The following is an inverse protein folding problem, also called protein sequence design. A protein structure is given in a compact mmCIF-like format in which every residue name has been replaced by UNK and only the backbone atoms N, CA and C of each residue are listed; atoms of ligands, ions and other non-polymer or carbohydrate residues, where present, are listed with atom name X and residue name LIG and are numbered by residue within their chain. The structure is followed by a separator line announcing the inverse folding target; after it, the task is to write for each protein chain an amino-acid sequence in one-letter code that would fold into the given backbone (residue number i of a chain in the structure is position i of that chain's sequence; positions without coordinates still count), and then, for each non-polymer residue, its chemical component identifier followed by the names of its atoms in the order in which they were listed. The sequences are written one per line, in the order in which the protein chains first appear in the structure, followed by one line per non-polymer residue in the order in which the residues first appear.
data_IF_886848984090
#
_entry.id   IF_886848984090
#
_cell.length_a   1.000
_cell.length_b   1.000
_cell.length_c   1.000
_cell.angle_alpha   90.00
_cell.angle_beta   90.00
_cell.angle_gamma   90.00
#
_symmetry.space_group_name_H-M   'P 1'
#
loop_
_entity.id
_entity.type
_entity.pdbx_description
1 polymer ?
#
# COMPACT_ATOMS: atom_id res chain seq x y z
N UNK A 1 -3.09 8.33 -12.74
CA UNK A 1 -2.32 8.40 -11.93
C UNK A 1 -3.35 8.12 -10.83
N UNK A 2 -2.96 7.53 -9.23
CA UNK A 2 -3.63 7.60 -8.19
C UNK A 2 -4.12 8.81 -7.67
N UNK A 3 -5.32 8.98 -7.42
CA UNK A 3 -5.96 10.15 -6.59
C UNK A 3 -5.24 10.74 -5.49
N UNK A 4 -5.26 11.56 -4.90
CA UNK A 4 -4.67 12.21 -3.69
C UNK A 4 -5.43 11.23 -2.72
N UNK A 5 -6.60 11.17 -2.17
CA UNK A 5 -7.17 10.48 -1.48
C UNK A 5 -6.98 8.76 -1.25
N UNK A 6 -6.50 8.18 -1.96
CA UNK A 6 -6.07 6.76 -2.20
C UNK A 6 -4.56 6.97 -1.55
N UNK A 7 -3.67 8.10 -2.33
CA UNK A 7 -2.70 8.28 -1.17
C UNK A 7 -2.41 8.37 -0.33
N UNK A 8 -3.47 8.90 0.49
CA UNK A 8 -3.39 9.24 2.00
C UNK A 8 -3.80 7.87 2.65
N UNK A 9 -4.57 7.19 1.66
CA UNK A 9 -5.24 5.90 2.88
C UNK A 9 -3.69 5.17 2.73
N UNK A 10 -3.50 4.91 1.12
CA UNK A 10 -2.13 4.14 1.67
C UNK A 10 -1.43 4.41 2.38
N UNK A 11 -0.44 5.71 2.93
CA UNK A 11 0.31 5.73 3.57
C UNK A 11 -0.17 5.31 5.15
N UNK A 12 -1.35 5.64 4.81
CA UNK A 12 -2.52 5.09 6.36
C UNK A 12 -1.80 3.87 6.70
N UNK A 13 -2.18 2.89 5.83
CA UNK A 13 -2.47 1.58 5.76
C UNK A 13 -0.70 0.73 5.85
N UNK A 14 0.08 1.78 5.44
CA UNK A 14 1.65 1.33 5.26
C UNK A 14 2.18 1.92 6.79
N UNK A 15 1.48 2.61 7.09
CA UNK A 15 2.29 3.16 8.56
C UNK A 15 1.60 2.10 10.19
N UNK A 16 0.22 1.72 9.71
CA UNK A 16 -0.23 0.88 10.31
C UNK A 16 0.36 -0.62 10.18
N UNK A 17 0.51 -1.19 9.16
CA UNK A 17 1.43 -2.07 8.90
C UNK A 17 2.36 -2.21 9.81
N UNK A 18 3.56 -1.08 9.15
CA UNK A 18 4.84 -0.99 9.59
C UNK A 18 4.87 -0.73 11.31
N UNK A 19 3.65 -0.37 12.31
CA UNK A 19 3.41 -0.33 13.37
C UNK A 19 2.57 -1.91 14.32
N UNK A 20 2.59 -2.54 13.13
CA UNK A 20 1.84 -3.87 13.61
C UNK A 20 3.19 -4.94 13.73
N UNK A 21 3.58 -4.86 15.17
CA UNK A 21 4.57 -5.51 15.61
C UNK A 21 4.73 -7.13 15.25
N UNK A 22 3.26 -7.56 15.84
CA UNK A 22 2.94 -9.08 15.63
C UNK A 22 2.02 -9.33 14.47
N UNK A 23 1.79 -8.36 13.37
CA UNK A 23 1.81 -9.07 11.97
C UNK A 23 2.90 -9.78 11.42
N UNK A 24 2.58 -10.99 11.21
CA UNK A 24 3.30 -11.98 10.29
C UNK A 24 3.22 -12.34 8.60
N UNK A 25 2.55 -11.06 8.10
CA UNK A 25 1.87 -10.96 6.86
C UNK A 25 3.04 -10.75 6.06
N UNK A 26 3.18 -11.72 4.81
CA UNK A 26 3.50 -11.72 3.68
C UNK A 26 4.03 -10.37 2.91
N UNK A 27 2.76 -9.21 3.08
CA UNK A 27 2.17 -8.13 2.96
C UNK A 27 3.57 -7.41 3.97
N UNK A 28 3.40 -7.23 4.53
CA UNK A 28 4.76 -6.76 5.75
C UNK A 28 6.32 -6.82 5.71
N UNK A 29 6.20 -8.42 5.50
CA UNK A 29 7.86 -8.66 5.17
C UNK A 29 8.53 -8.25 3.86
N UNK A 30 7.76 -7.88 2.68
CA UNK A 30 7.76 -7.60 1.59
C UNK A 30 7.17 -6.13 0.87
N UNK A 31 6.71 -5.16 1.43
CA UNK A 31 6.18 -4.26 1.35
C UNK A 31 6.88 -3.13 2.01
N UNK A 32 8.17 -3.13 1.53
CA UNK A 32 9.37 -1.63 1.94
C UNK A 32 8.86 -0.49 1.61
N UNK A 33 9.28 0.32 2.13
CA UNK A 33 8.91 1.65 1.81
C UNK A 33 9.45 2.02 -0.06
N UNK A 34 10.72 1.31 -0.19
CA UNK A 34 11.01 1.49 -1.59
C UNK A 34 9.95 0.77 -2.76
N UNK A 35 9.63 -0.17 -2.29
CA UNK A 35 8.46 -0.91 -3.50
C UNK A 35 7.01 -0.47 -3.26
N UNK A 36 6.42 0.07 -2.28
CA UNK A 36 5.71 0.79 -1.87
C UNK A 36 5.54 2.63 -2.61
N UNK A 37 6.36 2.90 -2.42
CA UNK A 37 6.86 4.14 -3.26
C UNK A 37 6.56 4.40 -4.86
N UNK A 38 7.02 2.64 -5.83
CA UNK A 38 7.22 2.71 -6.76
C UNK A 38 5.98 2.34 -7.13
N UNK A 39 5.20 1.43 -6.33
CA UNK A 39 3.84 1.06 -6.84
C UNK A 39 2.73 2.14 -6.15
N UNK A 40 2.96 2.85 -5.33
CA UNK A 40 1.66 3.74 -4.83
C UNK A 40 1.23 4.89 -5.83
N UNK A 41 1.74 5.09 -6.85
CA UNK A 41 1.48 5.63 -8.16
C UNK A 41 0.68 5.17 -9.45
N UNK A 42 0.83 3.53 -9.49
CA UNK A 42 0.52 3.12 -10.35
C UNK A 42 -1.09 2.48 -10.18
N UNK A 43 -1.41 2.68 -11.22
CA UNK A 43 -2.76 2.28 -11.15
C UNK A 43 -2.89 0.97 -12.69
N UNK A 44 -3.72 0.10 -12.59
CA UNK A 44 -3.64 -1.25 -13.67
C UNK A 44 -5.10 -0.02 -14.78
N UNK A 45 -5.30 -0.98 -16.02
CA UNK A 45 -6.05 -0.32 -16.88
C UNK A 45 -7.63 -0.60 -16.28
N UNK A 46 -7.42 -1.36 -15.57
CA UNK A 46 -8.94 -1.50 -14.77
C UNK A 46 -9.47 -0.48 -13.87
N UNK A 47 -8.24 0.43 -13.58
CA UNK A 47 -8.64 1.30 -11.82
C UNK A 47 -8.15 0.78 -11.36
N UNK A 48 -7.81 -0.49 -10.71
CA UNK A 48 -7.31 -1.11 -9.67
C UNK A 48 -6.10 -0.20 -9.33
N UNK A 49 -6.30 -0.11 -7.58
CA UNK A 49 -4.79 0.66 -7.00
C UNK A 49 -4.15 -0.16 -6.21
N UNK A 50 -2.77 -0.02 -5.61
CA UNK A 50 -2.01 -0.71 -4.93
C UNK A 50 -2.93 -0.88 -3.21
N UNK A 51 -4.38 0.69 -3.09
CA UNK A 51 -5.20 0.54 -2.20
C UNK A 51 -6.00 -0.95 -2.05
N UNK A 52 -6.58 -1.33 -3.13
CA UNK A 52 -7.62 -2.33 -3.52
C UNK A 52 -7.10 -3.59 -3.43
N UNK A 53 -5.42 -4.25 -3.14
CA UNK A 53 -4.72 -5.45 -2.98
C UNK A 53 -4.56 -5.14 -1.26
N UNK A 54 -4.18 -4.18 -0.95
CA UNK A 54 -3.61 -4.15 0.50
C UNK A 54 -4.47 -3.83 1.70
N UNK A 55 -5.71 -3.71 0.85
CA UNK A 55 -6.97 -3.15 1.88
C UNK A 55 -7.60 -4.41 2.59
N UNK A 56 -7.41 -5.67 2.39
CA UNK A 56 -7.30 -7.45 2.42
C UNK A 56 -7.50 -7.14 3.90
#
# INVERSE_FOLDING_TARGET
MADKATLLKLEQGFAKLESAHDCKSLLKKYLTKEVFYKLKSRKTSMGATLLDIIQS
#
